data_IF_630868863386
#
_entry.id   IF_630868863386
#
_cell.length_a   1.000
_cell.length_b   1.000
_cell.length_c   1.000
_cell.angle_alpha   90.00
_cell.angle_beta   90.00
_cell.angle_gamma   90.00
#
_symmetry.space_group_name_H-M   'P 1'
#
loop_
_entity.id
_entity.type
_entity.pdbx_description
1 polymer ?
#
# COMPACT_ATOMS: atom_id res chain seq x y z
N UNK A 1 9.82 -0.60 22.90
CA UNK A 1 10.35 -1.90 22.35
C UNK A 1 11.54 -1.29 21.43
N UNK A 2 12.39 -2.28 21.51
CA UNK A 2 13.32 -1.91 20.81
C UNK A 2 13.15 -1.89 18.65
N UNK A 3 12.00 -2.55 18.71
CA UNK A 3 11.85 -2.79 16.71
C UNK A 3 11.30 -1.38 16.50
N UNK A 4 10.47 -1.09 17.18
CA UNK A 4 9.53 0.18 17.30
C UNK A 4 10.28 1.59 17.38
N UNK A 5 11.77 1.32 17.93
CA UNK A 5 12.20 2.08 17.86
C UNK A 5 13.25 2.64 16.84
N UNK A 6 13.85 1.32 16.18
CA UNK A 6 14.18 1.18 15.30
C UNK A 6 13.88 1.91 13.61
N UNK A 7 12.73 1.02 13.88
CA UNK A 7 11.85 1.94 13.18
C UNK A 7 11.12 3.47 12.61
N UNK A 8 11.35 3.95 13.81
CA UNK A 8 11.03 5.39 13.94
C UNK A 8 12.22 5.77 13.95
N UNK A 9 13.32 5.24 13.56
CA UNK A 9 14.82 6.03 13.12
C UNK A 9 14.61 6.22 11.83
N UNK A 10 13.40 6.09 11.05
CA UNK A 10 13.88 6.06 9.59
C UNK A 10 13.22 8.54 9.37
N UNK A 11 13.92 8.76 8.31
CA UNK A 11 13.77 9.94 8.56
C UNK A 11 14.56 11.01 7.50
N UNK A 12 14.41 12.18 6.88
CA UNK A 12 15.03 13.09 6.10
C UNK A 12 15.72 13.88 7.11
N UNK A 13 16.90 13.89 6.98
CA UNK A 13 18.03 14.41 7.90
C UNK A 13 18.41 15.45 6.94
N UNK A 14 18.66 16.66 7.87
CA UNK A 14 18.34 18.37 7.97
C UNK A 14 19.93 18.21 7.40
N UNK A 15 20.07 19.39 6.26
CA UNK A 15 21.44 19.44 5.20
C UNK A 15 22.04 17.84 5.67
N UNK A 16 21.59 16.86 5.37
CA UNK A 16 22.05 15.56 4.84
C UNK A 16 20.83 14.99 4.26
N UNK A 17 21.64 13.63 3.81
CA UNK A 17 20.73 12.40 2.95
C UNK A 17 19.19 12.27 4.06
N UNK A 18 19.14 11.07 3.99
CA UNK A 18 18.03 10.11 4.75
C UNK A 18 17.84 9.22 4.97
N UNK A 19 17.57 8.32 5.89
CA UNK A 19 17.41 6.97 6.14
C UNK A 19 15.72 6.56 5.92
N UNK A 20 15.57 5.65 5.15
CA UNK A 20 14.82 4.70 4.59
C UNK A 20 15.13 3.00 5.29
N UNK A 21 13.86 2.94 5.70
CA UNK A 21 14.04 1.70 6.63
C UNK A 21 12.67 0.78 5.78
N UNK A 22 13.20 -0.32 5.38
CA UNK A 22 11.96 -1.46 4.79
C UNK A 22 12.26 -2.34 5.80
N UNK A 23 11.34 -2.85 6.03
CA UNK A 23 10.90 -3.86 7.24
C UNK A 23 9.46 -4.85 6.88
N UNK A 24 9.90 -6.01 6.77
CA UNK A 24 8.47 -7.32 6.71
C UNK A 24 7.93 -7.65 7.98
N UNK A 25 6.76 -8.00 7.98
CA UNK A 25 6.34 -8.52 9.34
C UNK A 25 5.21 -9.51 8.44
N UNK A 26 4.74 -10.98 9.74
CA UNK A 26 3.93 -11.65 9.62
C UNK A 26 2.97 -11.23 10.06
N UNK A 27 1.51 -12.08 9.47
CA UNK A 27 0.44 -12.14 10.29
C UNK A 27 -0.28 -13.16 10.15
N UNK A 28 -1.42 -13.00 10.70
CA UNK A 28 -2.07 -14.54 10.78
C UNK A 28 -1.12 -15.69 10.69
N UNK A 29 -0.22 -15.90 11.69
CA UNK A 29 0.17 -16.90 12.00
C UNK A 29 0.00 -17.65 13.05
N UNK A 30 -1.11 -16.83 14.28
CA UNK A 30 -1.35 -17.50 15.26
C UNK A 30 -0.30 -17.01 16.08
N UNK A 31 0.65 -16.15 16.25
CA UNK A 31 1.72 -15.81 17.11
C UNK A 31 1.07 -14.26 17.63
N UNK A 32 1.25 -14.65 18.79
CA UNK A 32 0.94 -13.44 20.13
C UNK A 32 2.02 -12.49 19.03
N UNK A 33 3.10 -12.92 19.53
CA UNK A 33 4.47 -11.51 19.10
C UNK A 33 4.89 -11.60 17.45
N UNK A 34 4.44 -11.62 16.57
CA UNK A 34 3.82 -11.23 15.30
C UNK A 34 3.12 -10.31 15.38
N UNK A 35 1.80 -10.52 15.72
CA UNK A 35 0.68 -9.67 16.14
C UNK A 35 1.45 -8.21 16.59
N UNK A 36 2.17 -8.48 17.90
CA UNK A 36 2.32 -6.96 17.91
C UNK A 36 3.35 -6.32 17.87
N UNK A 37 4.21 -6.98 16.72
CA UNK A 37 5.17 -6.32 16.11
C UNK A 37 4.32 -5.49 14.67
N UNK A 38 3.88 -6.46 14.67
CA UNK A 38 2.92 -5.83 13.28
C UNK A 38 1.88 -4.29 13.28
N UNK A 39 1.60 -4.37 14.58
CA UNK A 39 0.88 -3.54 15.75
C UNK A 39 1.94 -2.16 15.94
N UNK A 40 3.16 -2.46 16.14
CA UNK A 40 4.20 -1.44 16.44
C UNK A 40 4.38 -1.16 15.02
N UNK A 41 4.91 -1.62 13.81
CA UNK A 41 5.29 -1.14 12.71
C UNK A 41 4.38 -0.60 12.29
N UNK A 42 3.10 -0.80 12.23
CA UNK A 42 1.75 -0.16 11.94
C UNK A 42 1.30 1.56 12.06
N UNK A 43 2.17 1.78 13.71
CA UNK A 43 1.93 3.14 14.19
C UNK A 43 3.09 3.89 13.96
N UNK A 44 3.72 3.38 13.26
CA UNK A 44 5.56 3.90 13.31
C UNK A 44 5.71 3.97 11.35
N UNK A 45 4.95 3.67 10.87
CA UNK A 45 5.08 3.58 9.17
C UNK A 45 4.97 4.43 8.70
N UNK A 46 5.62 4.84 7.25
CA UNK A 46 5.15 6.03 6.27
C UNK A 46 4.28 5.39 5.68
N UNK A 47 4.32 4.22 5.01
CA UNK A 47 3.98 3.24 4.14
C UNK A 47 3.48 2.09 4.50
N UNK A 48 2.40 1.26 3.99
CA UNK A 48 2.35 0.28 4.92
C UNK A 48 1.81 -0.75 3.47
N UNK A 49 2.08 -1.92 3.28
CA UNK A 49 1.85 -2.72 2.08
C UNK A 49 1.91 -4.36 2.76
N UNK A 50 0.19 -4.59 2.50
CA UNK A 50 -0.73 -5.70 2.85
C UNK A 50 -1.09 -6.82 2.21
N UNK A 51 -0.20 -7.49 2.06
CA UNK A 51 -0.66 -9.32 1.47
C UNK A 51 -2.08 -9.84 1.82
N UNK A 52 -2.51 -10.67 0.90
CA UNK A 52 -4.22 -11.01 1.74
C UNK A 52 -3.67 -12.57 1.21
N UNK A 53 -3.86 -13.57 1.80
CA UNK A 53 -3.63 -14.87 1.45
C UNK A 53 -5.16 -15.49 0.59
N UNK A 54 -6.49 -14.59 0.82
CA UNK A 54 -7.57 -14.86 -0.28
C UNK A 54 -7.05 -14.81 -1.21
N UNK A 55 -6.21 -13.84 -1.73
CA UNK A 55 -5.82 -13.53 -3.47
C UNK A 55 -4.90 -14.55 -3.64
N UNK A 56 -3.34 -14.91 -2.79
CA UNK A 56 -2.57 -16.02 -3.10
C UNK A 56 -3.16 -17.67 -3.36
N UNK A 57 -4.73 -17.64 -2.35
CA UNK A 57 -5.10 -18.90 -2.61
C UNK A 57 -5.81 -18.60 -3.65
N UNK A 58 -6.36 -18.10 -4.73
CA UNK A 58 -6.97 -18.20 -5.76
C UNK A 58 -5.91 -17.74 -7.20
N UNK A 59 -4.53 -17.90 -6.83
CA UNK A 59 -3.57 -17.45 -7.34
C UNK A 59 -3.66 -16.22 -8.47
N UNK A 60 -4.62 -14.96 -7.64
CA UNK A 60 -4.40 -13.93 -8.39
C UNK A 60 -2.74 -13.09 -7.64
N UNK A 61 -1.93 -12.69 -8.49
CA UNK A 61 -0.96 -12.01 -8.08
C UNK A 61 -0.73 -10.95 -9.00
N UNK A 62 0.25 -9.66 -8.16
CA UNK A 62 0.45 -9.69 -6.82
C UNK A 62 -0.57 -9.73 -6.06
N UNK A 63 -0.44 -10.58 -4.54
CA UNK A 63 -1.64 -10.94 -3.75
C UNK A 63 -1.53 -9.55 -2.59
N UNK A 64 -1.58 -8.88 -3.13
CA UNK A 64 -2.42 -6.93 -2.91
C UNK A 64 -3.05 -6.63 -2.59
N UNK A 65 -3.63 -6.63 -0.80
CA UNK A 65 -4.79 -6.09 -0.45
C UNK A 65 -4.86 -4.94 -0.97
N UNK A 66 -5.13 -3.91 -1.73
CA UNK A 66 -5.01 -2.42 -2.30
C UNK A 66 -5.78 -1.52 -0.91
N UNK A 67 -6.61 -1.81 -0.29
CA UNK A 67 -7.60 -1.06 0.60
C UNK A 67 -6.75 -0.67 1.46
N UNK A 68 -6.52 -2.07 2.31
CA UNK A 68 -5.55 -1.86 3.48
C UNK A 68 -4.42 -1.02 3.18
N UNK A 69 -3.81 -1.76 2.27
CA UNK A 69 -2.34 -0.67 1.71
C UNK A 69 -2.55 1.12 1.50
N UNK A 70 -1.34 1.24 1.98
CA UNK A 70 -1.48 3.02 2.31
C UNK A 70 -0.65 3.01 2.23
N UNK A 71 -0.38 4.59 1.92
CA UNK A 71 0.89 5.74 2.24
C UNK A 71 0.29 6.95 2.82
N UNK A 72 1.03 6.97 3.96
CA UNK A 72 0.69 8.11 4.68
C UNK A 72 0.65 9.84 4.42
N UNK A 73 1.46 10.02 3.36
CA UNK A 73 2.17 11.25 3.19
C UNK A 73 1.89 10.96 1.90
N UNK A 74 1.22 10.74 0.62
CA UNK A 74 1.08 10.91 -0.58
C UNK A 74 1.36 11.68 -1.59
N UNK A 75 0.77 13.04 -0.85
CA UNK A 75 0.75 14.53 -1.00
C UNK A 75 2.00 14.68 -1.28
N UNK A 76 2.95 14.30 -0.93
CA UNK A 76 4.33 14.82 -0.49
C UNK A 76 5.70 13.66 -1.90
N UNK A 77 4.50 13.00 -2.20
CA UNK A 77 5.45 12.14 -3.44
C UNK A 77 4.32 12.29 -4.97
N UNK A 78 3.64 12.59 -4.68
CA UNK A 78 2.40 12.71 -5.95
C UNK A 78 2.49 13.83 -6.09
N UNK A 79 1.73 14.35 -7.49
CA UNK A 79 1.06 15.81 -8.05
C UNK A 79 -0.43 15.80 -7.26
N UNK A 80 -0.50 17.16 -8.00
CA UNK A 80 -2.19 17.32 -7.07
C UNK A 80 -3.23 16.37 -8.29
N UNK A 81 -2.95 16.39 -9.46
CA UNK A 81 -3.77 15.60 -9.97
C UNK A 81 -3.79 13.89 -10.04
N UNK A 82 -2.33 13.11 -9.62
CA UNK A 82 -2.84 12.36 -9.36
C UNK A 82 -3.41 11.74 -8.21
N UNK A 83 -2.95 12.55 -7.36
CA UNK A 83 -3.71 12.00 -5.95
C UNK A 83 -5.48 12.66 -6.34
N UNK A 84 -5.56 13.42 -6.92
CA UNK A 84 -7.20 13.73 -7.15
C UNK A 84 -7.44 12.22 -7.79
N UNK A 85 -6.89 11.31 -8.98
CA UNK A 85 -7.32 10.25 -9.42
C UNK A 85 -7.27 9.19 -8.80
N UNK A 86 -6.11 9.15 -7.85
CA UNK A 86 -6.01 8.08 -6.99
C UNK A 86 -7.07 7.96 -5.94
N UNK A 87 -7.46 9.14 -5.93
CA UNK A 87 -8.95 9.39 -4.60
C UNK A 87 -9.90 8.84 -5.11
N UNK A 88 -10.25 9.44 -6.51
CA UNK A 88 -11.65 8.60 -7.41
C UNK A 88 -11.17 7.37 -7.36
N UNK A 89 -9.97 6.51 -7.58
CA UNK A 89 -9.84 5.09 -7.95
C UNK A 89 -9.99 4.33 -6.45
N UNK A 90 -9.70 5.01 -5.27
CA UNK A 90 -10.22 4.65 -3.96
C UNK A 90 -11.58 4.40 -3.64
N UNK A 91 -11.83 5.57 -4.33
CA UNK A 91 -13.60 5.37 -3.83
C UNK A 91 -14.15 4.23 -4.53
N UNK A 92 -13.92 4.39 -5.94
CA UNK A 92 -14.44 2.98 -6.96
C UNK A 92 -13.99 2.02 -6.05
N UNK A 93 -12.83 1.74 -5.84
CA UNK A 93 -12.74 0.29 -5.03
C UNK A 93 -13.15 -0.03 -3.41
N UNK A 94 -13.29 1.10 -3.32
CA UNK A 94 -13.93 0.76 -1.81
C UNK A 94 -15.39 0.22 -1.53
N UNK A 95 -16.25 -0.32 -2.65
CA UNK A 95 -17.27 -0.86 -2.47
C UNK A 95 -16.62 -2.32 -2.99
N UNK A 96 -15.83 -3.08 -3.17
CA UNK A 96 -15.25 -3.88 -3.77
C UNK A 96 -14.53 -5.09 -2.45
N UNK A 97 -14.63 -6.05 -2.52
CA UNK A 97 -13.33 -6.96 -1.88
C UNK A 97 -12.43 -7.23 -2.27
N UNK A 98 -11.02 -7.29 -1.49
CA UNK A 98 -9.93 -7.29 -1.97
C UNK A 98 -10.04 -8.55 -3.29
N UNK A 99 -10.73 -9.33 -3.75
CA UNK A 99 -10.18 -10.35 -4.81
C UNK A 99 -10.94 -9.39 -6.04
N UNK A 100 -11.88 -8.56 -5.88
CA UNK A 100 -12.84 -7.79 -7.22
C UNK A 100 -11.99 -6.78 -7.49
N UNK A 101 -11.21 -6.09 -6.06
CA UNK A 101 -10.36 -4.82 -6.34
C UNK A 101 -8.95 -5.07 -7.08
N UNK A 102 -8.52 -6.02 -6.58
CA UNK A 102 -6.99 -6.54 -7.25
C UNK A 102 -7.76 -6.78 -8.85
N UNK A 103 -8.61 -8.30 -9.11
CA UNK A 103 -9.24 -8.61 -10.52
C UNK A 103 -9.00 -7.23 -11.23
N UNK A 104 -9.85 -5.92 -11.11
CA UNK A 104 -10.25 -5.17 -11.63
C UNK A 104 -8.95 -4.65 -11.88
N UNK A 105 -8.38 -3.78 -10.70
CA UNK A 105 -7.05 -3.54 -10.93
C UNK A 105 -5.64 -4.20 -11.94
N UNK A 106 -5.57 -5.36 -12.28
CA UNK A 106 -5.06 -6.33 -12.67
C UNK A 106 -5.37 -5.96 -14.47
N UNK A 107 -6.86 -6.08 -14.35
CA UNK A 107 -7.26 -6.40 -15.58
C UNK A 107 -7.15 -4.88 -16.21
N UNK A 108 -7.22 -3.88 -15.80
CA UNK A 108 -7.37 -2.40 -16.45
C UNK A 108 -5.58 -2.39 -16.72
N UNK A 109 -4.44 -2.24 -15.09
CA UNK A 109 -3.25 -2.36 -15.41
C UNK A 109 -2.72 -3.17 -17.20
N UNK A 110 -3.31 -4.15 -17.52
CA UNK A 110 -2.48 -5.08 -18.26
C UNK A 110 -3.17 -4.15 -19.54
N UNK A 111 -4.27 -3.38 -19.64
CA UNK A 111 -4.53 -2.66 -21.10
C UNK A 111 -4.11 -1.62 -21.08
N UNK A 112 -3.46 -0.80 -20.55
CA UNK A 112 -2.34 0.44 -20.52
C UNK A 112 -1.00 0.15 -19.91
N UNK A 113 -0.51 1.22 -20.86
CA UNK A 113 0.72 0.93 -20.90
C UNK A 113 1.83 1.51 -19.62
N UNK A 114 1.25 2.50 -18.72
CA UNK A 114 2.39 2.97 -17.79
C UNK A 114 1.10 3.63 -16.57
N UNK A 115 0.94 4.12 -15.35
CA UNK A 115 0.64 4.42 -14.38
C UNK A 115 -0.38 5.41 -15.10
N UNK A 116 -0.12 6.44 -15.59
CA UNK A 116 -0.71 7.75 -15.93
C UNK A 116 -1.63 7.86 -16.96
N UNK A 117 -1.36 6.65 -18.14
CA UNK A 117 -2.55 6.45 -18.91
C UNK A 117 -3.93 5.51 -18.24
N UNK A 118 -3.24 4.65 -16.79
CA UNK A 118 -4.32 4.15 -16.65
C UNK A 118 -5.11 4.46 -15.55
N UNK A 119 -4.79 6.09 -15.15
CA UNK A 119 -5.52 7.07 -13.84
C UNK A 119 -6.20 7.76 -15.10
N UNK A 120 -5.46 8.36 -16.02
CA UNK A 120 -6.11 8.98 -17.05
C UNK A 120 -7.21 8.44 -17.48
N UNK A 121 -7.11 7.10 -17.86
CA UNK A 121 -8.81 6.39 -18.26
C UNK A 121 -9.92 6.32 -17.16
N UNK A 122 -9.75 6.72 -15.77
CA UNK A 122 -10.95 7.05 -14.86
C UNK A 122 -11.63 7.47 -15.04
N UNK A 123 -11.45 8.76 -15.30
CA UNK A 123 -11.59 10.17 -15.53
C UNK A 123 -13.15 10.13 -16.87
N UNK A 124 -12.73 8.60 -17.51
CA UNK A 124 -13.49 8.77 -19.49
C UNK A 124 -14.55 7.99 -19.29
N UNK A 125 -14.98 7.59 -17.91
CA UNK A 125 -16.35 6.63 -17.75
C UNK A 125 -16.95 7.59 -16.80
#
# INVERSE_FOLDING_TARGET
HKPKRFFGAARNIENGGSLTIIATALTDTGSKMDDVIFEEFKGTGNMELQLDRKLANKRIYPAVDIMASSTRRDDLLQGDDTIRRMWILRRYLSDMNSIEAMEFLKDRLEKTRNNEEFLASMNSD
#
